data_IF_774508201709
#
_entry.id   IF_774508201709
#
_cell.length_a   1.000
_cell.length_b   1.000
_cell.length_c   1.000
_cell.angle_alpha   90.00
_cell.angle_beta   90.00
_cell.angle_gamma   90.00
#
_symmetry.space_group_name_H-M   'P 1'
#
loop_
_entity.id
_entity.type
_entity.pdbx_description
1 polymer ?
#
# COMPACT_ATOMS: atom_id res chain seq x y z
N UNK A 1 14.73 8.62 -11.19
CA UNK A 1 14.25 7.53 -11.24
C UNK A 1 14.91 6.30 -10.29
N UNK A 2 13.54 6.20 -9.56
CA UNK A 2 13.38 5.21 -8.17
C UNK A 2 13.86 3.54 -8.43
N UNK A 3 14.99 3.28 -8.74
CA UNK A 3 15.52 1.98 -8.67
C UNK A 3 16.15 1.62 -7.87
N UNK A 4 14.96 0.80 -6.68
CA UNK A 4 15.26 0.33 -5.34
C UNK A 4 15.18 -1.04 -5.92
N UNK A 5 16.00 -1.74 -5.36
CA UNK A 5 15.80 -3.32 -5.50
C UNK A 5 14.86 -3.99 -5.07
N UNK A 6 13.76 -4.39 -5.52
CA UNK A 6 12.53 -4.70 -5.26
C UNK A 6 12.58 -6.68 -5.71
N UNK A 7 13.35 -7.01 -4.65
CA UNK A 7 13.57 -8.32 -5.10
C UNK A 7 13.25 -9.00 -4.08
N UNK A 8 12.72 -8.44 -2.42
CA UNK A 8 11.82 -8.94 -1.61
C UNK A 8 10.56 -9.50 -1.86
N UNK A 9 9.50 -10.49 -0.89
CA UNK A 9 8.88 -10.80 -1.06
C UNK A 9 7.56 -9.64 -0.38
N UNK A 10 8.33 -8.41 0.35
CA UNK A 10 7.19 -7.45 0.14
C UNK A 10 7.71 -6.17 -0.37
N UNK A 11 6.54 -5.48 -1.11
CA UNK A 11 7.26 -4.21 -1.64
C UNK A 11 6.05 -3.11 -1.45
N UNK A 12 6.32 -1.82 -1.56
CA UNK A 12 5.48 -0.57 -1.64
C UNK A 12 6.09 0.32 -3.07
N UNK A 13 4.78 0.28 -4.02
CA UNK A 13 4.98 1.21 -4.75
C UNK A 13 4.37 1.84 -5.19
N UNK A 14 4.91 3.43 -5.16
CA UNK A 14 4.14 4.46 -5.54
C UNK A 14 3.49 4.52 -6.64
N UNK A 15 1.84 4.83 -6.17
CA UNK A 15 1.08 4.41 -7.64
C UNK A 15 0.58 5.70 -8.48
N UNK A 16 0.10 6.44 -7.39
CA UNK A 16 -0.14 7.91 -7.80
C UNK A 16 0.01 8.74 -6.56
N UNK A 17 0.21 9.70 -7.00
CA UNK A 17 1.21 11.32 -6.07
C UNK A 17 0.04 12.87 -6.74
N UNK A 18 -0.54 13.58 -5.84
CA UNK A 18 -1.31 14.82 -6.33
C UNK A 18 -1.04 15.75 -5.16
N UNK A 19 -0.26 16.99 -5.24
CA UNK A 19 -0.38 17.86 -4.75
C UNK A 19 -1.17 19.18 -5.19
N UNK A 20 -1.73 19.80 -3.87
CA UNK A 20 -2.61 20.73 -4.28
C UNK A 20 -2.01 21.97 -3.55
N UNK A 21 -1.12 23.20 -4.40
CA UNK A 21 -0.37 24.31 -4.00
C UNK A 21 -1.06 25.33 -3.30
N UNK A 22 -2.62 25.29 -3.34
CA UNK A 22 -3.17 26.25 -2.77
C UNK A 22 -3.54 25.92 -1.56
N UNK A 23 -3.42 24.70 -1.25
CA UNK A 23 -4.18 24.57 0.19
C UNK A 23 -2.81 23.56 0.62
N UNK A 24 -1.67 23.53 0.23
CA UNK A 24 -0.24 22.57 0.46
C UNK A 24 -0.58 21.39 0.85
N UNK A 25 -2.06 20.68 0.60
CA UNK A 25 -1.97 19.28 0.89
C UNK A 25 -1.57 18.24 -0.44
N UNK A 26 -1.03 17.06 -0.06
CA UNK A 26 -0.70 16.39 -0.34
C UNK A 26 -1.47 14.65 -0.43
N UNK A 27 -1.52 14.21 -1.39
CA UNK A 27 -2.16 12.65 -1.63
C UNK A 27 -1.38 11.35 -2.34
N UNK A 28 -0.99 10.52 -1.47
CA UNK A 28 0.11 10.23 -2.14
C UNK A 28 -0.55 8.15 -1.88
N UNK A 29 -1.04 7.77 -3.06
CA UNK A 29 -1.32 6.49 -3.04
C UNK A 29 -0.50 5.54 -3.51
N UNK A 30 -0.19 4.32 -2.37
CA UNK A 30 1.06 3.14 -2.57
C UNK A 30 0.17 1.70 -2.70
N UNK A 31 0.58 0.93 -4.07
CA UNK A 31 -0.12 -0.33 -3.57
C UNK A 31 1.59 -0.92 -3.02
N UNK A 32 1.02 -1.51 -1.35
CA UNK A 32 1.57 -2.77 -0.39
C UNK A 32 1.29 -4.08 -1.38
N UNK A 33 2.70 -4.94 -1.61
CA UNK A 33 2.38 -5.95 -1.95
C UNK A 33 3.33 -6.81 -1.34
N UNK A 34 2.22 -8.20 -0.47
CA UNK A 34 3.39 -8.90 0.02
C UNK A 34 3.27 -10.21 -0.05
N UNK A 35 4.17 -10.63 -0.90
CA UNK A 35 4.39 -12.55 -1.11
C UNK A 35 4.94 -13.42 -0.50
N UNK A 36 3.88 -14.01 0.87
CA UNK A 36 4.76 -15.22 1.47
C UNK A 36 5.25 -16.32 0.99
N UNK A 37 6.40 -16.40 0.69
CA UNK A 37 7.23 -17.78 0.25
C UNK A 37 6.52 -19.46 0.76
N UNK A 38 6.28 -19.48 2.00
CA UNK A 38 5.41 -19.89 2.86
C UNK A 38 4.53 -20.81 2.35
N UNK A 39 3.78 -19.18 2.15
CA UNK A 39 1.68 -20.16 1.86
C UNK A 39 1.38 -19.84 0.14
N UNK A 40 2.74 -19.55 -0.17
CA UNK A 40 2.89 -19.02 -1.94
C UNK A 40 1.68 -18.07 -1.99
N UNK A 41 1.28 -16.78 -1.43
CA UNK A 41 -0.05 -16.07 -1.22
C UNK A 41 0.51 -14.80 -1.41
N UNK A 42 0.32 -14.12 -2.29
CA UNK A 42 0.18 -12.81 -2.51
C UNK A 42 -0.83 -11.79 -2.00
N UNK A 43 -0.78 -10.77 -1.36
CA UNK A 43 -1.24 -10.27 -0.77
C UNK A 43 -1.07 -8.77 -1.09
N UNK A 44 -2.17 -8.05 -1.63
CA UNK A 44 -2.01 -6.50 -2.67
C UNK A 44 -2.82 -5.66 -1.85
N UNK A 45 -2.66 -4.59 -1.46
CA UNK A 45 -3.50 -3.61 -0.71
C UNK A 45 -2.98 -1.84 -1.50
N UNK A 46 -3.82 -1.09 -1.07
CA UNK A 46 -3.72 0.11 -1.22
C UNK A 46 -3.80 1.08 0.29
N UNK A 47 -2.85 2.09 0.08
CA UNK A 47 -2.61 2.59 1.31
C UNK A 47 -2.50 3.90 0.62
N UNK A 48 -3.75 4.63 1.27
CA UNK A 48 -3.55 6.58 0.86
C UNK A 48 -3.06 6.83 2.07
N UNK A 49 -2.10 8.16 1.96
CA UNK A 49 -1.67 8.94 2.90
C UNK A 49 -2.04 10.23 2.27
N UNK A 50 -2.91 11.02 2.88
CA UNK A 50 -3.25 12.24 3.00
C UNK A 50 -2.38 13.15 3.67
N UNK A 51 -1.57 13.80 3.35
CA UNK A 51 -0.91 14.98 4.34
C UNK A 51 -1.83 16.40 4.48
N UNK A 52 -1.95 17.17 5.56
CA UNK A 52 -2.61 18.37 5.31
C UNK A 52 -1.23 19.81 5.60
N UNK A 53 -1.54 20.74 5.29
CA UNK A 53 -0.30 21.50 5.29
C UNK A 53 0.33 21.74 6.27
N UNK A 54 0.02 21.71 7.41
CA UNK A 54 1.25 21.12 8.78
C UNK A 54 1.57 20.01 8.67
N UNK A 55 1.79 19.09 7.89
CA UNK A 55 2.38 17.70 8.08
C UNK A 55 2.12 16.79 8.47
N UNK A 56 0.57 17.07 8.86
CA UNK A 56 -0.20 16.18 9.71
C UNK A 56 -0.69 15.00 8.61
N UNK A 57 -0.92 13.91 8.73
CA UNK A 57 -0.67 12.77 7.97
C UNK A 57 -2.00 11.40 8.90
N UNK A 58 -2.85 11.78 7.31
CA UNK A 58 -4.23 10.72 7.89
C UNK A 58 -3.86 9.32 6.98
N UNK A 59 -3.46 8.30 7.53
CA UNK A 59 -3.03 6.98 6.55
C UNK A 59 -5.07 6.33 6.56
N UNK A 60 -5.28 6.09 5.20
CA UNK A 60 -6.31 5.34 5.19
C UNK A 60 -6.08 4.02 4.15
N UNK A 61 -6.24 2.68 4.58
CA UNK A 61 -6.18 1.65 4.17
C UNK A 61 -7.45 0.98 3.75
N UNK A 62 -6.98 0.77 2.52
CA UNK A 62 -8.11 0.36 1.39
C UNK A 62 -8.34 -1.51 1.13
N UNK A 63 -8.53 -2.37 1.69
CA UNK A 63 -8.72 -3.43 1.80
C UNK A 63 -9.20 -3.96 0.40
N UNK A 64 -9.03 -3.28 -0.70
CA UNK A 64 -9.81 -4.30 -1.96
C UNK A 64 -8.69 -5.52 -2.27
N UNK A 65 -9.56 -6.39 -2.28
CA UNK A 65 -9.32 -7.60 -3.21
C UNK A 65 -8.73 -8.81 -1.73
N UNK A 66 -8.95 -8.66 -0.91
CA UNK A 66 -8.83 -9.53 0.42
C UNK A 66 -9.72 -10.90 -0.37
N UNK A 67 -9.27 -11.83 -1.11
CA UNK A 67 -9.85 -12.90 -1.54
C UNK A 67 -10.50 -13.98 -0.30
N UNK A 68 -12.17 -13.53 -0.83
CA UNK A 68 -13.16 -14.13 0.21
C UNK A 68 -12.88 -15.94 -0.26
N UNK A 69 -11.52 -15.96 1.25
CA UNK A 69 -11.60 -17.65 1.31
C UNK A 69 -10.24 -17.52 1.71
N UNK A 70 -9.45 -16.68 1.98
CA UNK A 70 -7.49 -16.59 2.81
C UNK A 70 -7.59 -16.70 4.46
N UNK A 71 -8.82 -16.14 4.72
CA UNK A 71 -9.34 -16.12 6.19
C UNK A 71 -9.26 -17.54 6.82
N UNK A 72 -9.61 -18.56 6.31
CA UNK A 72 -10.18 -19.86 6.87
C UNK A 72 -8.75 -21.13 6.26
N UNK A 73 -7.88 -20.01 6.18
CA UNK A 73 -6.54 -21.52 6.71
C UNK A 73 -6.09 -21.28 7.88
N UNK A 74 -6.66 -21.66 8.87
CA UNK A 74 -6.72 -22.16 10.42
C UNK A 74 -6.37 -24.01 10.35
N UNK A 75 -5.55 -24.14 9.75
CA UNK A 75 -5.42 -25.54 10.28
C UNK A 75 -4.41 -26.24 9.51
N UNK A 76 -3.63 -26.44 9.90
CA UNK A 76 -2.08 -27.19 9.57
C UNK A 76 -1.40 -27.39 10.49
#
# INVERSE_FOLDING_TARGET
MWRGLNRGGSQMILIAYEYDPETEKSQSVYLLRHHSKVKKTTLEQKLTVKNDAFGRFKPLIELEDFRKGLANAKQC
#
